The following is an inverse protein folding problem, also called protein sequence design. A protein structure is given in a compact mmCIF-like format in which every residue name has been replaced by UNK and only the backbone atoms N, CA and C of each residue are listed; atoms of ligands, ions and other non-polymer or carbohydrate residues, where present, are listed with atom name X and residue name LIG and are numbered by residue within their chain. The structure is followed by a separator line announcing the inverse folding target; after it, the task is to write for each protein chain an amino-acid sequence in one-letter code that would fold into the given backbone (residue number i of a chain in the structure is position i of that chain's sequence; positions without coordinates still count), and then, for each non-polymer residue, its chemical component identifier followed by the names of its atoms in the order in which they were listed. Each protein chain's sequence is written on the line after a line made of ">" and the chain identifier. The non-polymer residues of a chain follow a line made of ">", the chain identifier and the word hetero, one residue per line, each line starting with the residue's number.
data_IF_809452182485
#
_entry.id   IF_809452182485
#
_cell.length_a   1.000
_cell.length_b   1.000
_cell.length_c   1.000
_cell.angle_alpha   90.00
_cell.angle_beta   90.00
_cell.angle_gamma   90.00
#
_symmetry.space_group_name_H-M   'P 1'
#
loop_
_entity.id
_entity.type
_entity.pdbx_description
1 polymer ?
#
# COMPACT_ATOMS: atom_id res chain seq x y z
N UNK A 1 -11.62 17.35 -3.44
CA UNK A 1 -11.11 17.06 -5.18
C UNK A 1 -9.16 16.35 -4.96
N UNK A 2 -8.93 17.00 -3.97
CA UNK A 2 -7.16 16.63 -3.56
C UNK A 2 -7.01 15.20 -3.05
N UNK A 3 -8.19 14.67 -2.63
CA UNK A 3 -7.98 13.17 -2.12
C UNK A 3 -8.02 12.09 -3.34
N UNK A 4 -8.93 12.38 -4.37
CA UNK A 4 -8.92 11.93 -5.51
C UNK A 4 -7.82 11.60 -6.85
N UNK A 5 -7.20 12.55 -6.47
CA UNK A 5 -5.97 12.57 -7.64
C UNK A 5 -5.00 11.30 -6.77
N UNK A 6 -4.84 11.60 -5.27
CA UNK A 6 -3.98 10.79 -4.50
C UNK A 6 -4.37 9.54 -4.42
N UNK A 7 -5.41 9.18 -4.53
CA UNK A 7 -5.75 7.58 -4.86
C UNK A 7 -5.49 7.08 -6.14
N UNK A 8 -5.72 7.80 -7.50
CA UNK A 8 -5.38 8.02 -8.12
C UNK A 8 -4.09 7.27 -8.82
N UNK A 9 -2.93 8.22 -8.33
CA UNK A 9 -1.61 8.31 -8.11
C UNK A 9 -1.35 6.36 -7.56
N UNK A 10 -1.97 6.06 -6.22
CA UNK A 10 -1.42 4.82 -5.73
C UNK A 10 -1.75 3.84 -6.63
N UNK A 11 -2.90 3.94 -7.03
CA UNK A 11 -3.68 3.07 -8.25
C UNK A 11 -2.73 3.11 -9.37
N UNK A 12 -2.41 3.71 -9.92
CA UNK A 12 -1.26 4.35 -10.84
C UNK A 12 0.23 3.01 -10.49
N UNK A 13 0.60 3.40 -9.52
CA UNK A 13 2.19 2.74 -9.19
C UNK A 13 1.59 1.17 -8.83
N UNK A 14 0.74 0.93 -8.70
CA UNK A 14 0.32 -0.42 -9.12
C UNK A 14 -0.01 -1.07 -9.96
N UNK A 15 -0.37 -0.31 -10.88
CA UNK A 15 -1.00 -0.98 -12.34
C UNK A 15 0.42 -0.92 -13.34
N UNK A 16 1.31 0.16 -12.75
CA UNK A 16 2.78 -0.24 -12.99
C UNK A 16 3.84 -1.21 -12.75
N UNK A 17 3.08 -1.43 -11.19
CA UNK A 17 4.50 -2.57 -10.63
C UNK A 17 3.94 -4.00 -11.16
N UNK A 18 2.25 -4.42 -11.35
CA UNK A 18 1.89 -5.46 -12.11
C UNK A 18 2.38 -5.88 -13.53
N UNK A 19 2.34 -4.59 -14.10
CA UNK A 19 2.76 -4.67 -16.03
C UNK A 19 4.37 -5.00 -15.87
N UNK A 20 5.36 -4.42 -15.05
CA UNK A 20 6.79 -4.84 -15.02
C UNK A 20 6.86 -5.74 -14.22
N UNK A 21 6.42 -6.49 -12.98
CA UNK A 21 6.58 -7.83 -13.01
C UNK A 21 6.20 -8.87 -13.62
N UNK A 22 4.99 -8.76 -14.52
CA UNK A 22 4.72 -9.78 -15.34
C UNK A 22 5.62 -9.66 -16.94
N UNK A 23 6.01 -8.72 -16.97
CA UNK A 23 6.74 -7.95 -18.27
C UNK A 23 7.99 -8.84 -17.96
N UNK A 24 8.85 -8.71 -16.61
CA UNK A 24 10.09 -9.37 -15.96
C UNK A 24 9.35 -11.17 -16.25
N UNK A 25 8.32 -11.61 -15.38
CA UNK A 25 8.42 -12.81 -15.45
C UNK A 25 8.13 -13.45 -17.09
N UNK A 26 7.15 -12.93 -18.07
CA UNK A 26 7.36 -13.52 -19.37
C UNK A 26 7.82 -13.08 -20.25
N UNK A 27 8.68 -11.53 -20.61
CA UNK A 27 9.57 -12.17 -21.82
C UNK A 27 11.08 -12.24 -21.36
N UNK A 28 11.24 -12.27 -19.46
CA UNK A 28 12.73 -12.57 -19.69
C UNK A 28 13.08 -13.98 -18.47
N UNK A 29 11.60 -14.11 -18.34
CA UNK A 29 11.36 -15.85 -18.11
C UNK A 29 11.73 -15.72 -16.49
N UNK A 30 12.11 -14.40 -16.06
CA UNK A 30 11.79 -14.24 -14.35
C UNK A 30 13.62 -13.97 -13.73
N UNK A 31 14.18 -13.68 -15.23
CA UNK A 31 15.58 -13.84 -14.79
C UNK A 31 15.96 -12.54 -13.42
N UNK A 32 16.35 -13.21 -12.86
CA UNK A 32 17.18 -12.31 -11.29
C UNK A 32 17.63 -11.08 -11.62
N UNK A 33 18.77 -10.68 -12.44
CA UNK A 33 18.76 -9.44 -12.79
C UNK A 33 17.93 -8.23 -12.96
N UNK A 34 16.98 -8.54 -13.75
CA UNK A 34 15.74 -7.81 -14.13
C UNK A 34 14.73 -7.62 -13.36
N UNK A 35 14.56 -8.29 -12.61
CA UNK A 35 14.49 -8.30 -11.10
C UNK A 35 14.86 -6.96 -10.41
N UNK A 36 16.22 -7.36 -9.98
CA UNK A 36 16.76 -6.98 -9.48
C UNK A 36 16.73 -5.07 -9.82
N UNK A 37 17.27 -4.83 -11.11
CA UNK A 37 17.14 -3.68 -11.56
C UNK A 37 15.28 -3.38 -11.53
N UNK A 38 14.33 -3.84 -11.69
CA UNK A 38 12.63 -3.42 -11.35
C UNK A 38 12.52 -2.40 -9.75
N UNK A 39 13.25 -3.19 -9.02
CA UNK A 39 13.42 -3.54 -7.52
C UNK A 39 14.10 -2.26 -7.08
N UNK A 40 15.41 -2.05 -8.00
CA UNK A 40 16.20 -0.75 -7.67
C UNK A 40 15.68 0.60 -8.53
N UNK A 41 14.96 0.30 -9.46
CA UNK A 41 14.49 1.41 -10.17
C UNK A 41 12.68 1.83 -8.98
N UNK A 42 11.71 0.63 -8.34
CA UNK A 42 10.93 1.44 -7.54
C UNK A 42 11.48 2.10 -6.53
N UNK A 43 12.61 1.72 -5.85
CA UNK A 43 12.97 2.41 -4.66
C UNK A 43 13.78 3.31 -5.30
N UNK A 44 14.27 4.23 -5.84
CA UNK A 44 14.56 5.29 -6.89
C UNK A 44 13.01 6.31 -6.58
N UNK A 45 11.76 5.60 -7.09
CA UNK A 45 10.90 6.33 -7.78
C UNK A 45 9.82 6.56 -6.22
N UNK A 46 9.66 5.25 -5.71
CA UNK A 46 9.06 5.41 -4.71
C UNK A 46 9.27 6.26 -3.08
N UNK A 47 10.41 6.52 -3.13
CA UNK A 47 11.31 7.50 -2.16
C UNK A 47 11.46 8.80 -2.49
N UNK A 48 10.79 9.10 -3.73
CA UNK A 48 10.25 10.60 -4.02
C UNK A 48 9.48 11.25 -3.71
N UNK A 49 9.43 12.51 -3.29
CA UNK A 49 8.15 13.33 -2.72
C UNK A 49 7.24 13.75 -4.23
N UNK A 50 5.72 13.66 -3.80
CA UNK A 50 4.69 13.68 -4.73
C UNK A 50 4.10 14.93 -4.73
N UNK A 51 3.80 16.10 -4.75
CA UNK A 51 3.13 17.02 -5.11
C UNK A 51 3.17 17.60 -3.42
N UNK A 52 4.52 17.60 -2.89
CA UNK A 52 4.74 17.66 -1.58
C UNK A 52 4.55 16.57 -0.31
N UNK A 53 3.83 15.41 -1.21
CA UNK A 53 3.45 14.48 0.18
C UNK A 53 4.45 13.23 0.20
N UNK A 54 4.97 12.46 1.05
CA UNK A 54 5.71 11.33 0.93
C UNK A 54 5.01 10.17 0.54
N UNK A 55 5.39 9.04 -0.43
CA UNK A 55 4.63 7.62 -0.64
C UNK A 55 4.18 6.97 0.81
N UNK A 56 4.82 7.47 1.72
CA UNK A 56 4.21 6.42 2.97
C UNK A 56 2.45 7.52 3.28
N UNK A 57 3.07 8.74 3.49
CA UNK A 57 1.58 9.08 4.12
C UNK A 57 0.46 8.64 2.52
N UNK A 58 0.98 8.83 1.64
CA UNK A 58 0.26 8.25 0.44
C UNK A 58 -0.31 7.13 0.43
N UNK A 59 0.49 5.99 0.47
CA UNK A 59 -0.04 4.80 0.98
C UNK A 59 -0.87 4.58 1.75
N UNK A 60 -0.38 4.99 3.40
CA UNK A 60 -1.55 5.02 4.51
C UNK A 60 -2.33 5.33 4.20
N UNK A 61 -2.83 6.73 3.75
CA UNK A 61 -4.12 7.31 2.88
C UNK A 61 -5.03 6.56 2.23
N UNK A 62 -4.33 5.83 1.48
CA UNK A 62 -4.76 4.99 0.37
C UNK A 62 -5.50 3.69 0.85
N UNK A 63 -4.66 3.27 1.62
CA UNK A 63 -5.23 1.72 2.71
C UNK A 63 -6.74 2.53 3.37
N UNK A 64 -6.47 3.43 4.25
CA UNK A 64 -7.33 4.79 4.70
C UNK A 64 -8.90 5.00 4.57
N UNK A 65 -8.39 5.21 2.49
CA UNK A 65 -9.72 5.13 1.84
C UNK A 65 -10.73 3.95 1.54
N UNK A 66 -9.64 2.43 1.19
CA UNK A 66 -9.84 1.49 0.81
C UNK A 66 -10.83 1.14 2.20
N UNK A 67 -10.29 0.84 3.86
CA UNK A 67 -10.80 0.50 4.57
C UNK A 67 -12.23 1.29 5.32
N UNK A 68 -12.39 2.28 4.66
CA UNK A 68 -13.33 3.31 5.29
C UNK A 68 -14.93 3.17 5.14
N UNK A 69 -15.89 3.18 5.44
CA UNK A 69 -17.52 2.32 5.08
C UNK A 69 -17.51 4.04 4.11
N UNK A 70 -17.95 3.28 2.72
CA UNK A 70 -18.33 3.98 1.74
C UNK A 70 -16.84 4.56 0.67
N UNK A 71 -15.88 3.94 1.26
CA UNK A 71 -14.50 4.09 -0.12
C UNK A 71 -14.37 2.54 -0.47
N UNK A 72 -14.63 1.97 -0.32
CA UNK A 72 -14.74 0.37 -1.01
C UNK A 72 -15.69 -0.56 -1.80
N UNK A 73 -17.50 0.79 -1.93
CA UNK A 73 -18.54 0.07 -1.96
C UNK A 73 -18.68 -0.62 -3.53
N UNK A 74 -17.61 -0.55 -4.26
CA UNK A 74 -17.42 -0.85 -5.63
C UNK A 74 -16.54 -1.86 -5.77
N UNK A 75 -15.96 -1.89 -5.01
CA UNK A 75 -14.88 -3.66 -4.94
C UNK A 75 -15.29 -4.47 -4.22
N UNK A 76 -15.30 -5.76 -4.87
CA UNK A 76 -15.45 -7.02 -4.36
C UNK A 76 -14.59 -7.58 -3.10
N UNK A 77 -14.67 -8.38 -1.83
CA UNK A 77 -13.67 -8.43 -1.06
C UNK A 77 -12.27 -9.01 -1.45
N UNK A 78 -12.57 -9.98 -2.18
CA UNK A 78 -11.04 -10.59 -2.92
C UNK A 78 -10.77 -9.20 -3.72
N UNK A 79 -10.93 -8.16 -3.76
CA UNK A 79 -10.22 -7.28 -5.01
C UNK A 79 -10.11 -6.13 -4.18
N UNK A 80 -10.49 -6.61 -2.83
CA UNK A 80 -9.71 -5.45 -1.58
C UNK A 80 -8.72 -6.31 -0.97
N UNK A 81 -8.50 -7.48 -0.98
CA UNK A 81 -7.70 -8.33 -0.18
C UNK A 81 -6.53 -7.89 -0.78
N UNK A 82 -6.57 -8.12 -2.46
CA UNK A 82 -5.55 -8.79 -3.55
C UNK A 82 -4.49 -6.86 -3.62
N UNK A 83 -5.97 -5.81 -3.19
CA UNK A 83 -5.19 -4.48 -3.52
C UNK A 83 -4.19 -4.46 -2.00
N UNK A 84 -4.95 -4.85 -0.69
CA UNK A 84 -3.98 -4.62 0.56
C UNK A 84 -2.56 -5.26 0.35
N UNK A 85 -2.76 -6.92 -0.63
CA UNK A 85 -1.45 -7.37 -0.53
C UNK A 85 -0.65 -6.50 -1.46
N UNK A 86 -0.96 -6.02 -2.66
CA UNK A 86 -0.01 -4.57 -2.99
C UNK A 86 0.20 -3.29 -2.57
N UNK A 87 -0.39 -3.20 -2.19
CA UNK A 87 0.39 -1.82 -1.12
C UNK A 87 1.27 -2.52 -0.26
N UNK A 88 1.20 -3.45 0.65
CA UNK A 88 2.16 -4.29 1.65
C UNK A 88 2.91 -4.46 0.64
N UNK A 89 2.83 -4.81 -0.46
CA UNK A 89 4.12 -5.11 -1.55
C UNK A 89 5.07 -3.64 -1.97
N UNK A 90 4.45 -2.45 -2.39
CA UNK A 90 4.96 -1.54 -2.55
C UNK A 90 5.38 -0.67 -1.47
N UNK A 91 5.11 -1.34 -0.26
CA UNK A 91 5.63 -0.64 0.60
C UNK A 91 7.14 -0.90 1.33
N UNK A 92 7.57 -2.38 0.59
CA UNK A 92 8.89 -2.83 0.85
C UNK A 92 9.92 -1.89 0.11
N UNK A 93 9.76 -1.14 -0.99
CA UNK A 93 10.12 -0.06 -1.95
C UNK A 93 10.59 1.24 -1.10
N UNK A 94 9.50 1.40 -0.11
CA UNK A 94 10.06 2.64 0.76
C UNK A 94 10.85 2.84 2.24
N UNK A 95 11.68 3.65 2.17
CA UNK A 95 12.17 4.08 3.44
C UNK A 95 12.04 4.40 4.50
N UNK A 96 11.23 5.46 4.61
CA UNK A 96 10.42 5.78 5.25
C UNK A 96 8.63 5.10 6.11
N UNK A 97 9.47 3.86 6.32
CA UNK A 97 8.55 2.94 6.36
C UNK A 97 7.80 3.29 8.06
N UNK A 98 8.66 3.96 9.18
CA UNK A 98 8.51 4.69 10.65
C UNK A 98 7.18 5.57 10.03
N UNK A 99 7.26 6.26 9.07
CA UNK A 99 6.93 7.36 8.79
C UNK A 99 5.39 6.83 8.49
N UNK A 100 5.00 5.73 7.67
CA UNK A 100 3.88 4.97 7.01
C UNK A 100 3.01 4.42 8.53
N UNK A 101 3.92 3.86 9.04
CA UNK A 101 2.98 2.84 10.51
C UNK A 101 2.58 4.45 11.26
N UNK A 102 3.16 5.56 11.43
CA UNK A 102 2.33 6.80 12.29
C UNK A 102 1.43 7.14 11.68
N UNK A 103 1.23 7.29 10.41
CA UNK A 103 0.10 7.94 9.72
C UNK A 103 -0.94 6.90 9.36
N UNK A 104 -0.72 5.60 9.33
CA UNK A 104 -1.66 4.34 9.54
C UNK A 104 -2.61 4.31 10.62
N UNK A 105 -1.48 3.80 11.69
CA UNK A 105 -1.99 3.96 12.99
C UNK A 105 -2.56 5.06 13.80
N UNK A 106 -2.67 6.52 13.13
CA UNK A 106 -3.57 7.85 13.43
C UNK A 106 -4.62 7.44 12.54
N UNK A 107 -4.71 6.91 11.73
CA UNK A 107 -5.89 6.46 10.75
C UNK A 107 -6.71 5.02 11.22
N UNK A 108 -5.73 4.15 11.62
CA UNK A 108 -6.74 3.41 12.03
C UNK A 108 -7.13 3.80 13.56
N UNK A 109 -6.73 4.36 14.53
CA UNK A 109 -6.94 4.76 15.50
C UNK A 109 -8.93 5.86 15.40
N UNK A 110 -8.63 6.88 14.48
CA UNK A 110 -9.92 7.25 13.76
C UNK A 110 -11.06 6.90 13.73
N UNK A 111 -10.60 5.20 12.99
CA UNK A 111 -11.37 4.67 12.05
C UNK A 111 -12.61 3.73 13.18
N UNK A 112 -11.12 3.58 14.13
CA UNK A 112 -11.86 2.46 15.39
C UNK A 112 -12.98 3.41 16.18
N UNK A 113 -12.10 4.40 16.71
CA UNK A 113 -13.03 5.63 17.41
C UNK A 113 -14.01 6.03 17.01
N UNK A 114 -14.57 6.13 15.84
CA UNK A 114 -15.69 6.76 14.99
C UNK A 114 -16.34 5.86 14.42
N UNK A 115 -15.98 4.44 14.60
CA UNK A 115 -17.17 3.05 13.98
C UNK A 115 -16.99 3.97 12.48
N UNK A 116 -15.90 4.08 11.72
CA UNK A 116 -15.78 4.31 10.11
C UNK A 116 -14.90 3.01 9.21
N UNK A 117 -15.17 1.73 9.95
CA UNK A 117 -14.34 0.72 9.28
C UNK A 117 -15.70 0.23 8.61
N UNK A 118 -14.93 -0.37 7.66
CA UNK A 118 -16.25 -0.83 6.38
C UNK A 118 -16.09 -2.27 6.79
N UNK A 119 -15.41 -3.05 7.43
CA UNK A 119 -15.47 -4.71 7.42
C UNK A 119 -13.78 -4.96 8.36
N UNK A 120 -14.23 -5.46 9.97
CA UNK A 120 -13.19 -5.40 10.37
C UNK A 120 -12.55 -7.07 10.45
N UNK A 121 -12.58 -7.49 9.47
CA UNK A 121 -11.74 -9.00 9.06
C UNK A 121 -10.88 -8.20 8.18
N UNK A 122 -11.14 -7.22 6.97
CA UNK A 122 -9.94 -6.16 6.55
C UNK A 122 -8.90 -5.76 6.92
N UNK A 123 -9.73 -5.15 8.25
CA UNK A 123 -8.61 -4.42 9.16
C UNK A 123 -7.85 -5.52 9.71
N UNK A 124 -8.14 -6.72 10.21
CA UNK A 124 -7.08 -7.36 10.96
C UNK A 124 -6.32 -8.35 9.79
N UNK A 125 -6.64 -8.25 8.31
CA UNK A 125 -5.53 -8.34 7.13
C UNK A 125 -4.59 -8.41 7.36
N UNK A 126 -4.83 -6.69 6.80
CA UNK A 126 -4.15 -5.68 6.62
C UNK A 126 -2.95 -5.57 7.53
N UNK A 127 -3.67 -5.88 9.06
CA UNK A 127 -2.34 -5.82 10.09
C UNK A 127 -1.57 -7.28 9.61
N UNK A 128 -2.18 -8.23 9.74
CA UNK A 128 -1.71 -9.45 9.42
C UNK A 128 -0.26 -9.34 8.18
N UNK A 129 -1.08 -8.96 7.11
CA UNK A 129 0.10 -8.56 5.97
C UNK A 129 1.07 -7.42 6.38
N UNK A 130 1.01 -6.98 7.41
CA UNK A 130 2.04 -5.41 7.51
C UNK A 130 3.42 -6.23 8.02
N UNK A 131 2.82 -6.97 9.06
CA UNK A 131 3.13 -7.52 10.48
C UNK A 131 4.32 -9.04 10.01
N UNK A 132 3.79 -9.74 8.82
CA UNK A 132 4.35 -10.48 7.66
C UNK A 132 6.01 -9.82 6.50
N UNK A 133 5.40 -8.68 6.20
CA UNK A 133 6.02 -8.16 5.56
C UNK A 133 7.22 -7.35 6.34
N UNK A 134 6.78 -6.52 6.92
CA UNK A 134 7.54 -5.42 7.87
C UNK A 134 8.10 -6.18 9.42
N UNK A 135 7.83 -7.18 9.99
CA UNK A 135 7.95 -7.90 11.37
C UNK A 135 7.21 -7.65 12.40
N UNK A 136 7.42 -8.12 12.98
CA UNK A 136 6.32 -7.79 14.52
C UNK A 136 6.59 -6.74 15.49
N UNK A 137 8.11 -6.34 15.19
CA UNK A 137 7.99 -4.71 15.81
C UNK A 137 7.26 -3.43 15.45
N UNK A 138 7.08 -3.75 13.95
CA UNK A 138 6.54 -2.69 12.86
C UNK A 138 5.31 -2.54 13.37
N UNK A 139 4.81 -3.58 13.76
CA UNK A 139 3.16 -3.18 13.96
C UNK A 139 2.73 -3.55 15.69
N UNK A 140 4.08 -3.29 16.45
CA UNK A 140 3.86 -3.54 17.90
C UNK A 140 3.18 -2.44 18.78
N UNK A 141 3.22 -1.39 17.63
CA UNK A 141 2.21 0.39 18.26
C UNK A 141 1.03 -0.26 17.55
N UNK A 142 0.38 -0.63 16.78
CA UNK A 142 -0.41 -0.97 16.09
C UNK A 142 -1.35 -1.34 16.53
#
# INVERSE_FOLDING_TARGET
>A
MVGLQEQNFVWKIIELHDKYVAYVAEYFQGHTLFHKALDEAFEVFCNKGVSGSSSAELLATFCDNILKKGGSEKLSDEAIEDTLEKVVRLLAYISDKDLFAEFYRKKLARRLLFDKSANDEHERSILTKLKQQCGGQFTSKI
#
